data_IF_933191396204
#
_entry.id   IF_933191396204
#
_cell.length_a   1.000
_cell.length_b   1.000
_cell.length_c   1.000
_cell.angle_alpha   90.00
_cell.angle_beta   90.00
_cell.angle_gamma   90.00
#
_symmetry.space_group_name_H-M   'P 1'
#
loop_
_entity.id
_entity.type
_entity.pdbx_description
1 polymer ?
#
# COMPACT_ATOMS: atom_id res chain seq x y z
N UNK A 1 14.59 0.99 21.97
CA UNK A 1 13.13 0.54 21.54
C UNK A 1 12.42 0.16 22.37
N UNK A 2 12.89 0.09 23.90
CA UNK A 2 11.08 -0.35 24.60
C UNK A 2 10.74 0.63 25.33
N UNK A 3 10.63 1.84 24.26
CA UNK A 3 10.00 3.11 24.73
C UNK A 3 9.00 3.82 23.98
N UNK A 4 9.12 3.17 22.49
CA UNK A 4 8.93 4.06 21.22
C UNK A 4 7.20 3.93 21.00
N UNK A 5 6.62 4.52 20.81
CA UNK A 5 5.23 4.31 20.82
C UNK A 5 4.81 4.32 19.17
N UNK A 6 3.81 3.91 18.41
CA UNK A 6 3.51 3.53 17.53
C UNK A 6 3.04 5.44 16.45
N UNK A 7 2.74 6.04 18.02
CA UNK A 7 2.64 7.54 17.73
C UNK A 7 3.72 8.38 17.60
N UNK A 8 5.40 7.53 17.52
CA UNK A 8 6.52 8.49 17.26
C UNK A 8 6.76 7.93 15.94
N UNK A 9 6.45 7.20 15.52
CA UNK A 9 6.77 6.89 13.63
C UNK A 9 5.64 6.75 12.80
N UNK A 10 4.07 6.87 13.33
CA UNK A 10 3.30 7.17 12.11
C UNK A 10 3.44 8.24 11.44
N UNK A 11 2.83 7.89 10.38
CA UNK A 11 2.66 8.87 9.54
C UNK A 11 1.25 9.70 9.84
N UNK A 12 1.42 10.96 10.01
CA UNK A 12 -0.71 11.43 10.51
C UNK A 12 -1.37 11.73 9.02
N UNK A 13 -2.41 11.15 9.60
CA UNK A 13 -3.24 11.12 8.23
C UNK A 13 -4.01 12.31 7.68
N UNK A 14 -3.47 13.52 7.98
CA UNK A 14 -3.41 14.70 7.98
C UNK A 14 -2.15 14.87 6.59
N UNK A 15 -1.02 14.28 6.65
CA UNK A 15 -0.17 14.19 5.63
C UNK A 15 -0.01 13.45 4.52
N UNK A 16 -1.17 12.42 4.57
CA UNK A 16 -1.28 11.35 3.90
C UNK A 16 -1.83 11.48 2.58
N UNK A 17 -1.37 11.15 1.66
CA UNK A 17 -2.41 11.63 0.21
C UNK A 17 -3.39 10.48 0.21
N UNK A 18 -4.41 11.04 -0.12
CA UNK A 18 -5.85 10.66 -0.06
C UNK A 18 -7.17 11.32 -1.13
N UNK A 19 -7.79 10.41 -1.88
CA UNK A 19 -8.64 10.63 -2.30
C UNK A 19 -10.49 10.05 -2.04
N UNK A 20 -10.77 10.81 -3.08
CA UNK A 20 -12.59 10.28 -2.95
C UNK A 20 -12.87 9.01 -2.99
N UNK A 21 -13.73 7.94 -2.31
CA UNK A 21 -14.28 7.19 -3.43
C UNK A 21 -14.89 7.03 -4.80
N UNK A 22 -15.30 8.43 -5.10
CA UNK A 22 -16.15 8.13 -6.72
C UNK A 22 -14.48 8.63 -7.24
N UNK A 23 -13.83 9.29 -7.11
CA UNK A 23 -12.23 9.78 -7.81
C UNK A 23 -11.85 8.19 -8.70
N UNK A 24 -11.47 8.58 -10.25
CA UNK A 24 -10.49 7.40 -10.97
C UNK A 24 -9.38 6.95 -10.28
N UNK A 25 -9.23 5.53 -10.81
CA UNK A 25 -8.22 5.09 -10.60
C UNK A 25 -6.93 6.23 -11.23
N UNK A 26 -7.22 6.49 -12.69
CA UNK A 26 -6.13 7.86 -12.75
C UNK A 26 -5.53 9.12 -11.97
N UNK A 27 -7.02 9.83 -11.36
CA UNK A 27 -7.00 10.82 -10.47
C UNK A 27 -6.05 10.13 -9.12
N UNK A 28 -6.34 9.04 -8.22
CA UNK A 28 -5.62 8.03 -7.24
C UNK A 28 -3.82 8.32 -7.67
N UNK A 29 -3.57 7.93 -9.28
CA UNK A 29 -1.73 7.77 -9.43
C UNK A 29 -1.72 9.13 -9.46
N UNK A 30 -2.77 9.93 -10.19
CA UNK A 30 -1.92 11.32 -10.25
C UNK A 30 -1.63 12.04 -8.83
N UNK A 31 -2.57 11.64 -7.50
CA UNK A 31 -1.87 11.75 -6.25
C UNK A 31 -0.98 11.62 -5.52
N UNK A 32 -0.73 10.03 -6.20
CA UNK A 32 0.09 9.46 -5.21
C UNK A 32 1.50 9.88 -6.14
N UNK A 33 1.86 10.00 -7.35
CA UNK A 33 2.99 10.97 -8.07
C UNK A 33 3.08 12.28 -7.67
N UNK A 34 2.50 13.11 -7.32
CA UNK A 34 2.20 14.49 -6.86
C UNK A 34 2.71 14.22 -5.15
N UNK A 35 2.33 13.40 -4.24
CA UNK A 35 2.70 13.41 -3.10
C UNK A 35 3.86 12.97 -3.00
N UNK A 36 4.23 11.76 -3.72
CA UNK A 36 5.66 11.63 -3.90
C UNK A 36 6.74 12.19 -4.20
N UNK A 37 6.36 13.37 -5.13
CA UNK A 37 7.70 14.12 -5.74
C UNK A 37 7.30 15.02 -4.66
N UNK A 38 6.71 15.70 -3.90
CA UNK A 38 6.95 16.96 -3.40
C UNK A 38 6.81 17.13 -1.66
N UNK A 39 7.06 15.57 -1.50
CA UNK A 39 7.89 15.38 0.07
C UNK A 39 9.18 15.34 0.02
N UNK A 40 9.34 16.23 0.12
CA UNK A 40 11.11 17.09 0.84
C UNK A 40 11.33 16.53 2.08
N UNK A 41 10.70 16.28 3.00
CA UNK A 41 10.99 15.53 4.22
C UNK A 41 10.77 14.45 4.52
N UNK A 42 10.24 13.76 3.46
CA UNK A 42 9.90 11.89 3.80
C UNK A 42 10.87 11.67 3.19
N UNK A 43 11.61 10.47 4.34
CA UNK A 43 12.30 9.30 4.23
C UNK A 43 12.65 8.33 2.98
N UNK A 44 11.02 8.02 2.80
CA UNK A 44 10.39 7.16 1.80
C UNK A 44 9.24 7.68 1.07
N UNK A 45 9.28 7.55 -0.35
CA UNK A 45 7.92 8.37 -0.82
C UNK A 45 6.65 7.13 -0.47
N UNK A 46 5.59 7.97 -0.06
CA UNK A 46 4.49 6.94 -0.16
C UNK A 46 4.22 6.39 -1.08
N UNK A 47 3.61 4.86 -1.04
CA UNK A 47 3.34 4.15 -2.12
C UNK A 47 1.62 3.39 -1.82
N UNK A 48 1.01 4.27 -1.40
CA UNK A 48 -0.34 4.18 -1.40
C UNK A 48 -1.15 5.50 -1.44
N UNK A 49 -2.24 5.49 -1.58
CA UNK A 49 -3.28 6.75 -1.48
C UNK A 49 -4.39 6.07 -0.30
N UNK A 50 -4.69 6.96 0.47
CA UNK A 50 -5.96 6.45 1.11
C UNK A 50 -7.31 6.94 0.44
N UNK A 51 -8.72 6.07 0.85
CA UNK A 51 -9.23 6.21 0.47
C UNK A 51 -10.84 6.66 0.83
N UNK A 52 -11.17 7.64 0.82
CA UNK A 52 -12.48 8.62 1.66
C UNK A 52 -13.81 8.14 1.33
N UNK A 53 -14.81 8.22 2.30
CA UNK A 53 -16.04 8.57 1.77
C UNK A 53 -16.44 9.94 1.67
N UNK A 54 -17.68 9.93 0.94
CA UNK A 54 -18.43 11.45 1.28
C UNK A 54 -18.63 11.99 2.59
N UNK A 55 -18.31 11.51 3.80
CA UNK A 55 -18.06 12.10 5.10
C UNK A 55 -17.05 12.06 5.87
N UNK A 56 -15.78 11.84 4.54
CA UNK A 56 -14.31 12.01 4.84
C UNK A 56 -13.91 11.19 5.88
N UNK A 57 -14.47 10.04 6.08
CA UNK A 57 -13.89 8.50 6.72
C UNK A 57 -13.16 8.26 5.62
N UNK A 58 -11.82 7.52 6.37
CA UNK A 58 -11.56 6.59 5.42
C UNK A 58 -12.04 4.96 5.43
N UNK A 59 -12.36 4.70 4.15
CA UNK A 59 -12.72 3.24 4.09
C UNK A 59 -12.03 2.38 3.42
N UNK A 60 -10.91 2.91 2.44
CA UNK A 60 -9.68 1.99 2.08
C UNK A 60 -8.79 2.30 1.43
N UNK A 61 -7.96 1.65 1.78
CA UNK A 61 -6.36 2.59 0.60
C UNK A 61 -6.07 1.50 -0.74
N UNK A 62 -5.67 2.54 -1.90
CA UNK A 62 -5.40 1.80 -3.31
C UNK A 62 -3.92 1.85 -2.92
N UNK A 63 -3.05 0.36 -2.81
CA UNK A 63 -1.50 0.84 -2.51
C UNK A 63 -0.99 0.19 -4.26
N UNK A 64 0.15 0.20 -4.52
CA UNK A 64 0.70 0.01 -6.23
C UNK A 64 -0.01 -1.48 -6.56
N UNK A 65 0.73 -2.39 -5.75
CA UNK A 65 -0.56 -4.00 -6.05
C UNK A 65 -1.96 -3.75 -6.30
N UNK A 66 -3.07 -2.67 -6.01
CA UNK A 66 -4.14 -1.76 -6.11
C UNK A 66 -4.15 -1.81 -7.65
N UNK A 67 -2.99 -0.74 -8.14
CA UNK A 67 -3.02 -0.04 -9.59
C UNK A 67 -2.63 -1.11 -10.05
N UNK A 68 -1.73 -2.10 -9.90
CA UNK A 68 -1.24 -3.44 -11.09
C UNK A 68 -2.81 -4.44 -11.38
N UNK A 69 -3.32 -4.61 -9.81
CA UNK A 69 -4.42 -5.00 -10.45
C UNK A 69 -5.60 -4.50 -11.50
N UNK A 70 -5.83 -3.58 -11.30
CA UNK A 70 -6.74 -2.61 -12.15
C UNK A 70 -6.33 -2.37 -13.51
N UNK A 71 -4.71 -2.73 -13.62
CA UNK A 71 -4.72 -2.76 -15.15
C UNK A 71 -5.21 -4.64 -15.61
N UNK A 72 -5.66 -5.39 -15.33
CA UNK A 72 -6.47 -6.63 -15.35
C UNK A 72 -7.56 -6.61 -14.67
N UNK A 73 -8.55 -6.25 -15.84
CA UNK A 73 -10.13 -6.29 -15.26
C UNK A 73 -10.20 -7.86 -14.65
N UNK A 74 -9.48 -8.89 -15.26
CA UNK A 74 -9.99 -10.49 -15.29
C UNK A 74 -8.78 -11.09 -14.13
N UNK A 75 -8.02 -9.94 -13.67
CA UNK A 75 -7.45 -10.48 -12.98
C UNK A 75 -7.35 -11.87 -11.68
N UNK A 76 -8.64 -11.56 -11.05
CA UNK A 76 -8.93 -12.33 -10.01
C UNK A 76 -9.33 -13.91 -10.94
N UNK A 77 -10.05 -13.79 -11.96
CA UNK A 77 -10.61 -14.84 -13.28
C UNK A 77 -9.45 -15.20 -13.46
N UNK A 78 -8.40 -14.94 -14.26
CA UNK A 78 -6.86 -15.41 -14.58
C UNK A 78 -5.61 -15.47 -13.87
N UNK A 79 -6.01 -15.56 -12.55
CA UNK A 79 -5.07 -15.93 -11.26
C UNK A 79 -5.72 -17.31 -11.23
N UNK A 80 -7.32 -17.66 -10.84
CA UNK A 80 -7.64 -18.66 -10.70
C UNK A 80 -7.22 -19.92 -11.64
N UNK A 81 -7.75 -19.71 -13.30
CA UNK A 81 -7.55 -20.44 -13.77
C UNK A 81 -5.67 -20.59 -13.91
N UNK A 82 -4.78 -20.16 -13.88
CA UNK A 82 -3.32 -20.12 -13.74
C UNK A 82 -3.50 -21.49 -12.74
N UNK A 83 -3.66 -21.30 -11.38
CA UNK A 83 -3.94 -22.19 -9.93
C UNK A 83 -4.35 -23.51 -10.73
N UNK A 84 -5.32 -23.65 -11.45
CA UNK A 84 -6.05 -24.77 -11.97
C UNK A 84 -5.12 -25.76 -13.16
N UNK A 85 -4.13 -24.82 -13.67
CA UNK A 85 -3.34 -25.24 -14.75
C UNK A 85 -2.04 -25.53 -13.59
N UNK A 86 -1.56 -26.61 -13.36
CA UNK A 86 -0.07 -27.45 -12.84
C UNK A 86 0.76 -27.17 -14.48
N UNK A 87 1.32 -25.93 -14.25
CA UNK A 87 1.97 -25.13 -15.21
C UNK A 87 3.65 -25.68 -15.15
N UNK A 88 3.62 -26.85 -15.75
CA UNK A 88 5.32 -26.78 -15.64
C UNK A 88 6.02 -25.70 -16.60
N UNK A 89 6.90 -25.19 -15.80
CA UNK A 89 7.77 -24.21 -16.08
C UNK A 89 8.78 -24.26 -17.33
N UNK A 90 8.29 -25.10 -18.43
CA UNK A 90 8.77 -25.20 -19.78
C UNK A 90 8.20 -24.99 -20.91
N UNK A 91 7.24 -24.04 -21.10
CA UNK A 91 6.79 -23.45 -22.52
C UNK A 91 6.82 -22.11 -22.69
N UNK A 92 8.13 -22.36 -23.78
CA UNK A 92 8.32 -20.96 -23.97
C UNK A 92 7.14 -19.82 -24.58
N UNK A 93 6.40 -20.83 -25.08
CA UNK A 93 5.31 -20.07 -26.07
C UNK A 93 4.05 -19.28 -24.73
N UNK A 94 4.14 -19.73 -23.92
CA UNK A 94 3.24 -19.20 -22.47
C UNK A 94 3.54 -17.75 -22.75
N UNK A 95 4.89 -17.68 -22.27
CA UNK A 95 5.62 -16.61 -21.71
C UNK A 95 6.06 -15.52 -22.87
N UNK A 96 5.38 -16.09 -24.37
CA UNK A 96 5.48 -14.84 -25.45
C UNK A 96 4.18 -14.46 -25.29
N UNK A 97 2.83 -15.27 -24.92
CA UNK A 97 1.53 -15.04 -24.94
C UNK A 97 1.12 -13.82 -23.79
N UNK A 98 1.38 -14.46 -22.60
CA UNK A 98 1.98 -13.52 -21.52
C UNK A 98 2.07 -12.02 -21.71
N UNK A 99 3.30 -11.98 -22.36
CA UNK A 99 3.79 -10.53 -22.80
C UNK A 99 3.37 -9.95 -23.68
N UNK A 100 2.72 -10.52 -25.14
CA UNK A 100 1.77 -9.80 -25.98
C UNK A 100 0.31 -9.62 -24.88
N UNK A 101 -0.01 -10.08 -24.41
CA UNK A 101 -1.30 -9.64 -23.14
C UNK A 101 -0.68 -8.76 -22.29
N UNK A 102 -0.05 -8.09 -22.23
CA UNK A 102 0.54 -7.20 -21.13
C UNK A 102 0.64 -6.40 -21.56
N UNK A 103 1.24 -6.26 -23.53
CA UNK A 103 0.86 -4.86 -24.53
C UNK A 103 -0.04 -4.66 -24.27
N UNK A 104 -1.12 -5.11 -24.82
CA UNK A 104 -2.41 -4.99 -25.04
C UNK A 104 -2.84 -4.31 -23.93
N UNK A 105 -2.80 -4.84 -22.86
CA UNK A 105 -3.59 -4.47 -21.54
C UNK A 105 -2.77 -3.06 -20.90
N UNK A 106 -1.35 -2.81 -21.03
CA UNK A 106 -0.77 -1.46 -20.39
C UNK A 106 -1.85 -0.04 -21.47
N UNK A 107 -1.98 -0.49 -22.90
CA UNK A 107 -2.59 0.25 -24.08
C UNK A 107 -3.73 0.73 -23.49
N UNK A 108 -4.86 -0.22 -23.30
CA UNK A 108 -6.19 0.03 -23.14
C UNK A 108 -6.69 0.54 -21.36
N UNK A 109 -5.70 -0.06 -20.56
CA UNK A 109 -5.69 1.18 -19.25
C UNK A 109 -5.16 2.40 -19.47
N UNK A 110 -4.56 2.65 -19.82
CA UNK A 110 -3.83 4.22 -20.44
C UNK A 110 -5.11 5.16 -20.71
N UNK A 111 -5.71 4.16 -21.08
CA UNK A 111 -7.34 5.16 -21.95
C UNK A 111 -8.35 4.99 -21.11
N UNK A 112 -8.72 3.52 -20.01
CA UNK A 112 -9.75 3.63 -19.26
C UNK A 112 -9.63 3.61 -18.02
N UNK A 113 -8.38 4.02 -17.17
CA UNK A 113 -7.72 3.92 -16.04
C UNK A 113 -9.08 6.03 -15.41
N UNK A 114 -9.52 7.12 -16.56
CA UNK A 114 -9.85 7.57 -16.03
C UNK A 114 -11.30 7.67 -15.82
N UNK A 115 -11.61 6.31 -16.60
CA UNK A 115 -13.45 6.02 -16.20
C UNK A 115 -14.10 4.96 -14.99
N UNK A 116 -12.46 4.67 -14.73
CA UNK A 116 -12.39 3.09 -13.40
C UNK A 116 -12.55 3.62 -12.17
N UNK A 117 -13.56 3.33 -11.24
CA UNK A 117 -13.60 4.09 -10.07
C UNK A 117 -12.41 3.05 -9.09
N UNK A 118 -11.63 4.01 -8.03
CA UNK A 118 -10.84 3.23 -7.09
C UNK A 118 -11.94 3.07 -6.20
N UNK A 119 -13.09 3.03 -5.79
CA UNK A 119 -13.31 2.07 -4.93
C UNK A 119 -13.92 0.81 -4.61
N UNK A 120 -13.78 0.71 -6.28
CA UNK A 120 -14.27 -1.04 -7.19
C UNK A 120 -12.96 -1.41 -6.93
N UNK A 121 -11.36 -1.09 -6.88
CA UNK A 121 -10.32 -2.37 -7.31
C UNK A 121 -9.55 -1.28 -5.35
N UNK A 122 -9.78 -0.75 -4.35
CA UNK A 122 -9.20 -0.06 -3.59
C UNK A 122 -9.47 -1.82 -2.34
N UNK A 123 -8.47 -1.81 -1.50
CA UNK A 123 -8.38 -2.54 -0.44
C UNK A 123 -9.13 -2.37 0.58
N UNK A 124 -9.88 -2.82 1.42
CA UNK A 124 -10.87 -2.25 2.45
C UNK A 124 -9.62 -2.26 4.00
N UNK A 125 -10.14 -1.62 4.94
CA UNK A 125 -9.58 -1.07 6.28
C UNK A 125 -9.86 -2.37 7.21
N UNK A 126 -9.04 -3.04 6.74
CA UNK A 126 -9.22 -4.46 8.05
C UNK A 126 -8.00 -4.97 9.49
N UNK A 127 -7.22 -3.69 9.13
CA UNK A 127 -6.41 -3.88 10.38
C UNK A 127 -5.70 -2.15 10.79
N UNK A 128 -6.13 -2.51 12.16
CA UNK A 128 -6.12 -1.49 13.34
C UNK A 128 -4.98 -1.39 14.09
N UNK A 129 -4.11 -0.38 14.48
CA UNK A 129 -3.40 -0.51 15.63
C UNK A 129 -3.65 0.40 16.81
N UNK A 130 -3.41 0.60 18.11
CA UNK A 130 -3.80 2.44 19.04
C UNK A 130 -2.17 2.58 18.60
N UNK A 131 -2.44 4.15 18.83
CA UNK A 131 -1.39 4.88 18.88
C UNK A 131 -0.81 4.79 19.94
N UNK A 132 -1.42 4.25 21.26
CA UNK A 132 -0.44 4.17 22.33
C UNK A 132 -0.01 2.81 21.92
N UNK A 133 0.20 2.18 21.36
CA UNK A 133 1.22 0.44 20.84
C UNK A 133 2.50 0.61 20.70
N UNK A 134 2.94 -0.28 21.22
CA UNK A 134 4.08 -0.07 21.47
C UNK A 134 4.78 -0.47 19.86
N UNK A 135 6.38 -0.04 19.58
CA UNK A 135 6.73 -0.74 18.28
C UNK A 135 6.88 -1.97 18.04
N UNK A 136 7.07 -2.90 19.29
CA UNK A 136 6.75 -4.15 19.17
C UNK A 136 5.91 -5.23 18.79
N UNK A 137 4.64 -4.47 19.21
CA UNK A 137 2.96 -5.27 19.00
C UNK A 137 2.98 -4.32 17.40
N UNK A 138 3.50 -3.24 16.89
CA UNK A 138 3.73 -2.79 15.45
C UNK A 138 4.40 -3.93 14.61
N UNK A 139 5.25 -4.66 15.03
CA UNK A 139 5.84 -5.31 13.84
C UNK A 139 5.56 -6.72 14.49
N UNK A 140 5.08 -7.51 15.27
CA UNK A 140 4.00 -8.13 15.53
C UNK A 140 2.94 -8.29 14.45
N UNK A 141 1.89 -7.25 14.79
CA UNK A 141 0.98 -7.15 13.98
C UNK A 141 1.15 -7.08 12.29
N UNK A 142 2.48 -6.13 11.68
CA UNK A 142 2.48 -6.20 10.67
C UNK A 142 2.83 -7.54 10.10
N UNK A 143 3.36 -8.48 10.75
CA UNK A 143 4.41 -9.73 10.61
C UNK A 143 2.74 -10.56 10.54
N UNK A 144 1.82 -10.47 11.20
CA UNK A 144 1.02 -11.66 11.32
C UNK A 144 0.06 -11.24 10.02
N UNK A 145 -0.38 -10.19 10.16
CA UNK A 145 -1.38 -9.68 8.64
C UNK A 145 -0.67 -9.59 7.57
N UNK A 146 0.57 -9.78 7.32
CA UNK A 146 1.37 -10.27 6.04
C UNK A 146 1.30 -8.73 5.19
N UNK A 147 1.49 -7.31 5.69
CA UNK A 147 0.99 -6.13 5.36
C UNK A 147 2.17 -4.78 5.48
N UNK A 148 2.21 -4.10 4.35
CA UNK A 148 3.42 -3.32 4.58
C UNK A 148 2.86 -2.34 5.38
N UNK A 149 1.63 -2.02 5.92
CA UNK A 149 0.79 -0.66 6.15
C UNK A 149 -0.60 -1.05 7.55
N UNK A 150 -0.65 -0.36 8.52
CA UNK A 150 -1.59 -0.70 9.72
C UNK A 150 -1.91 0.74 9.87
N UNK A 151 -3.44 1.05 9.71
CA UNK A 151 -3.90 2.18 10.43
C UNK A 151 -3.97 2.54 12.11
N UNK A 152 -3.43 3.44 12.21
CA UNK A 152 -2.99 4.02 13.51
C UNK A 152 -4.34 4.52 14.02
N UNK A 153 -4.70 4.15 15.22
CA UNK A 153 -6.56 4.62 15.76
C UNK A 153 -6.00 5.02 17.05
N UNK A 154 -6.83 6.30 17.68
CA UNK A 154 -7.35 6.74 19.00
C UNK A 154 -9.00 6.41 19.28
N UNK A 155 -9.15 5.29 19.91
CA UNK A 155 -10.38 4.90 19.71
C UNK A 155 -10.89 4.69 18.37
N UNK A 156 -11.62 5.38 18.02
CA UNK A 156 -12.44 4.65 16.42
C UNK A 156 -11.90 6.10 15.21
N UNK A 157 -11.04 6.83 15.83
CA UNK A 157 -10.44 7.88 15.02
C UNK A 157 -9.41 7.71 14.17
N UNK A 158 -8.81 7.32 13.37
CA UNK A 158 -7.70 7.27 12.32
C UNK A 158 -6.87 8.60 12.52
N UNK A 159 -5.76 7.87 13.27
CA UNK A 159 -4.78 9.53 13.36
C UNK A 159 -3.63 9.56 12.60
N UNK A 160 -3.23 8.27 12.23
CA UNK A 160 -2.44 7.84 10.91
C UNK A 160 -2.36 6.74 10.34
N UNK A 161 -1.06 6.46 9.49
CA UNK A 161 -0.53 4.89 9.46
C UNK A 161 0.83 4.52 9.73
N UNK A 162 1.34 3.56 9.97
CA UNK A 162 2.78 2.81 10.16
C UNK A 162 2.57 2.39 9.37
N UNK A 163 3.76 2.20 8.94
CA UNK A 163 4.23 1.63 7.79
C UNK A 163 5.19 0.70 7.63
N UNK A 164 5.79 -0.43 7.39
CA UNK A 164 6.70 -1.24 7.14
C UNK A 164 8.12 -0.57 7.34
N UNK A 165 8.33 -0.07 6.15
CA UNK A 165 9.64 0.71 5.93
C UNK A 165 9.62 1.76 7.04
N UNK A 166 8.77 2.73 7.96
CA UNK A 166 9.06 3.51 8.78
C UNK A 166 9.35 2.80 10.13
N UNK A 167 9.27 1.52 10.81
CA UNK A 167 9.31 0.69 11.47
C UNK A 167 10.64 -0.64 11.55
N UNK A 168 10.94 -0.53 10.20
CA UNK A 168 12.43 -0.99 9.49
C UNK A 168 13.70 0.09 9.63
N UNK A 169 13.35 1.07 9.30
CA UNK A 169 14.42 1.95 9.27
C UNK A 169 14.72 2.33 10.78
N UNK A 170 13.38 2.37 12.04
CA UNK A 170 14.03 2.30 13.21
C UNK A 170 14.71 1.68 14.05
N UNK A 171 14.28 0.42 13.15
CA UNK A 171 14.96 -1.22 13.70
C UNK A 171 16.82 -1.16 13.87
N UNK A 172 16.79 -0.77 11.77
CA UNK A 172 17.96 -0.57 11.53
C UNK A 172 19.17 0.12 12.35
N UNK A 173 18.29 1.71 12.49
CA UNK A 173 19.03 2.90 13.24
C UNK A 173 19.51 2.22 14.42
N UNK A 174 18.50 1.79 15.39
CA UNK A 174 18.68 0.92 16.51
C UNK A 174 20.07 0.21 16.89
N UNK A 175 19.84 -0.59 15.83
CA UNK A 175 21.03 -1.84 15.64
C UNK A 175 22.38 -1.13 15.66
N UNK A 176 22.30 -0.47 14.33
CA UNK A 176 23.76 -0.12 13.79
C UNK A 176 23.90 1.19 14.93
N UNK A 177 23.57 1.93 15.63
CA UNK A 177 24.08 2.86 16.67
C UNK A 177 24.30 2.10 17.93
N UNK A 178 23.58 0.67 18.26
CA UNK A 178 24.41 0.10 19.35
C UNK A 178 25.59 -0.85 18.98
N UNK A 179 25.96 -1.13 17.70
CA UNK A 179 27.18 -1.40 17.39
C UNK A 179 28.95 -0.40 17.30
N UNK A 180 27.99 0.61 17.09
CA UNK A 180 29.17 1.59 16.57
C UNK A 180 29.18 2.13 18.41
N UNK A 181 28.94 2.03 19.01
CA UNK A 181 28.83 2.21 20.89
C UNK A 181 29.47 1.16 21.04
N UNK A 182 29.91 0.28 20.67
CA UNK A 182 30.57 -0.85 20.97
C UNK A 182 32.20 -0.93 20.52
N UNK A 183 32.72 -0.12 19.68
CA UNK A 183 33.86 -0.10 18.81
C UNK A 183 34.34 1.43 19.62
#
# INVERSE_FOLDING_TARGET
MKNKLVRDLMISIKQYPSVEENASVFDALVELDKSSRHCSDCQEPYRAVLVRNKNGKIIGKAGQLTFLKALDHNFDDNIRSIDNYNLRHDDMDDVKSSFDFWKETLHEFSTDASAMKISDYMQPITHRIDVKSTLSEAISKLIEYNTISILATDGDDIKGIIRLTDVFNELKRTILNKHNNLI
#
